data_IF_625843426702
#
_entry.id   IF_625843426702
#
_cell.length_a   1.000
_cell.length_b   1.000
_cell.length_c   1.000
_cell.angle_alpha   90.00
_cell.angle_beta   90.00
_cell.angle_gamma   90.00
#
_symmetry.space_group_name_H-M   'P 1'
#
loop_
_entity.id
_entity.type
_entity.pdbx_description
1 polymer ?
#
# COMPACT_ATOMS: atom_id res chain seq x y z
N UNK A 1 14.48 -11.95 4.40
CA UNK A 1 14.05 -11.81 5.49
C UNK A 1 14.18 -11.64 7.14
N UNK A 2 15.43 -12.36 7.33
CA UNK A 2 16.77 -11.94 8.30
C UNK A 2 16.47 -10.36 8.50
N UNK A 3 17.04 -9.58 7.63
CA UNK A 3 17.29 -8.08 7.90
C UNK A 3 16.03 -7.28 8.50
N UNK A 4 14.97 -7.72 8.07
CA UNK A 4 13.92 -6.98 8.72
C UNK A 4 13.38 -7.00 10.20
N UNK A 5 14.01 -8.33 10.54
CA UNK A 5 13.71 -8.57 11.97
C UNK A 5 14.79 -8.23 12.50
N UNK A 6 16.38 -7.84 12.46
CA UNK A 6 17.62 -7.47 13.05
C UNK A 6 16.98 -5.56 13.09
N UNK A 7 16.23 -4.87 12.55
CA UNK A 7 16.10 -3.51 12.20
C UNK A 7 14.85 -3.03 12.89
N UNK A 8 13.51 -3.94 13.24
CA UNK A 8 12.62 -3.77 13.73
C UNK A 8 13.17 -4.02 15.43
N UNK A 9 14.11 -5.49 15.60
CA UNK A 9 14.54 -5.63 17.43
C UNK A 9 15.24 -3.84 18.16
N UNK A 10 16.00 -3.41 17.09
CA UNK A 10 17.13 -1.99 17.27
C UNK A 10 15.77 -1.02 17.44
N UNK A 11 15.39 -0.92 16.57
CA UNK A 11 14.36 0.34 16.89
C UNK A 11 13.48 0.03 17.97
N UNK A 12 13.02 -1.16 18.28
CA UNK A 12 12.15 -1.70 19.61
C UNK A 12 13.30 -1.13 21.09
N UNK A 13 14.43 -1.38 20.67
CA UNK A 13 15.44 -1.56 21.60
C UNK A 13 15.84 0.61 21.90
N UNK A 14 15.77 1.17 20.92
CA UNK A 14 15.93 2.69 20.97
C UNK A 14 14.88 3.08 21.58
N UNK A 15 13.40 2.55 21.67
CA UNK A 15 12.50 3.12 22.02
C UNK A 15 11.81 2.84 23.43
N UNK A 16 13.28 1.32 24.07
CA UNK A 16 11.94 0.42 25.23
C UNK A 16 10.76 -0.31 25.05
N UNK A 17 10.58 -0.17 23.53
CA UNK A 17 9.72 -1.15 23.74
C UNK A 17 9.53 -2.95 24.03
N UNK A 18 9.20 -3.34 24.77
CA UNK A 18 9.46 -4.95 25.33
C UNK A 18 9.16 -5.48 23.52
N UNK A 19 10.00 -6.72 23.60
CA UNK A 19 9.45 -7.30 21.94
C UNK A 19 9.22 -8.80 22.76
N UNK A 20 7.89 -9.02 22.32
CA UNK A 20 7.55 -10.27 22.54
C UNK A 20 7.97 -11.42 22.39
N UNK A 21 8.27 -12.68 22.83
CA UNK A 21 8.50 -13.69 22.30
C UNK A 21 7.60 -14.48 21.32
N UNK A 22 7.70 -14.24 20.35
CA UNK A 22 6.88 -14.86 19.29
C UNK A 22 5.82 -16.24 19.74
N UNK A 23 7.07 -17.73 20.15
CA UNK A 23 6.72 -18.59 20.72
C UNK A 23 5.72 -18.98 21.92
N UNK A 24 5.82 -17.67 22.47
CA UNK A 24 5.33 -18.01 23.95
C UNK A 24 3.40 -17.36 24.00
N UNK A 25 2.84 -18.42 24.42
CA UNK A 25 1.34 -17.76 24.33
C UNK A 25 0.64 -16.78 24.91
N UNK A 26 -0.08 -16.02 24.52
CA UNK A 26 -0.42 -14.50 24.20
C UNK A 26 -0.85 -14.62 25.40
N UNK A 27 -0.73 -13.49 26.29
CA UNK A 27 -1.34 -13.02 27.37
C UNK A 27 -1.95 -11.75 27.44
N UNK A 28 -3.07 -11.66 27.72
CA UNK A 28 -4.29 -10.16 27.42
C UNK A 28 -4.20 -9.86 29.21
N UNK A 29 -3.80 -8.69 29.62
CA UNK A 29 -4.60 -7.87 30.76
C UNK A 29 -5.78 -8.33 31.14
N UNK A 30 -6.53 -9.30 30.63
CA UNK A 30 -8.09 -9.32 31.35
C UNK A 30 -8.40 -10.71 30.66
N UNK A 31 -7.39 -11.60 31.69
CA UNK A 31 -7.87 -13.46 31.38
C UNK A 31 -9.26 -13.48 31.41
N UNK A 32 -10.11 -13.10 30.37
CA UNK A 32 -11.42 -14.05 30.39
C UNK A 32 -10.99 -15.44 29.53
N UNK A 33 -10.66 -16.36 30.48
CA UNK A 33 -10.53 -17.97 30.37
C UNK A 33 -11.30 -18.24 29.24
N UNK A 34 -11.22 -17.58 28.10
CA UNK A 34 -12.49 -18.54 26.57
C UNK A 34 -11.31 -19.76 26.56
N UNK A 35 -12.36 -21.06 27.51
CA UNK A 35 -12.01 -22.28 27.04
C UNK A 35 -11.58 -22.46 25.61
N UNK A 36 -10.64 -23.06 25.21
CA UNK A 36 -10.26 -23.51 23.63
C UNK A 36 -9.18 -24.12 23.83
N UNK A 37 -7.86 -22.46 22.93
CA UNK A 37 -6.94 -22.77 22.47
C UNK A 37 -6.27 -21.74 22.97
N UNK A 38 -4.24 -22.53 23.43
CA UNK A 38 -3.67 -21.42 23.62
C UNK A 38 -2.98 -20.49 22.40
N UNK A 39 -3.43 -19.01 21.95
CA UNK A 39 -2.96 -18.24 20.72
C UNK A 39 -1.69 -18.07 21.28
N UNK A 40 -0.39 -18.28 20.64
CA UNK A 40 1.02 -17.82 20.30
C UNK A 40 0.90 -16.66 20.30
N UNK A 41 1.89 -15.64 20.53
CA UNK A 41 2.01 -14.41 20.39
C UNK A 41 2.71 -13.77 19.02
N UNK A 42 3.15 -14.53 18.06
CA UNK A 42 3.01 -14.90 17.14
C UNK A 42 1.80 -14.96 16.14
N UNK A 43 0.68 -15.70 16.91
CA UNK A 43 -0.68 -15.59 15.83
C UNK A 43 -1.67 -14.57 16.45
N UNK A 44 -0.99 -13.82 17.53
CA UNK A 44 -2.21 -12.69 17.53
C UNK A 44 -1.76 -11.53 17.05
N UNK A 45 -0.48 -11.32 16.80
CA UNK A 45 -0.09 -9.84 16.33
C UNK A 45 0.39 -10.12 14.80
N UNK A 46 -0.15 -11.34 14.44
CA UNK A 46 -0.29 -11.49 12.72
C UNK A 46 -1.49 -11.63 12.05
N UNK A 47 -2.09 -12.32 13.16
CA UNK A 47 -3.51 -12.78 12.66
C UNK A 47 -4.47 -11.41 12.92
N UNK A 48 -4.73 -11.61 14.31
CA UNK A 48 -5.72 -10.52 14.76
C UNK A 48 -5.07 -9.26 14.88
N UNK A 49 -4.12 -9.38 14.90
CA UNK A 49 -3.31 -7.38 15.44
C UNK A 49 -3.10 -7.04 13.48
N UNK A 50 -2.34 -7.39 13.08
CA UNK A 50 -1.42 -6.81 11.89
C UNK A 50 -2.82 -6.84 10.55
N UNK A 51 -3.24 -8.19 10.25
CA UNK A 51 -4.60 -8.50 9.25
C UNK A 51 -5.59 -7.12 9.86
N UNK A 52 -5.82 -7.09 10.84
CA UNK A 52 -7.08 -6.49 11.12
C UNK A 52 -6.74 -4.95 10.97
N UNK A 53 -5.33 -4.34 11.21
CA UNK A 53 -4.85 -3.10 11.03
C UNK A 53 -4.61 -2.98 9.52
N UNK A 54 -4.41 -4.14 8.58
CA UNK A 54 -3.65 -4.20 6.97
C UNK A 54 -5.34 -4.13 6.72
N UNK A 55 -6.67 -4.56 7.32
CA UNK A 55 -8.27 -3.84 6.76
C UNK A 55 -8.33 -2.95 7.00
N UNK A 56 -8.23 -2.86 8.11
CA UNK A 56 -8.87 -1.02 8.60
C UNK A 56 -8.63 -0.26 7.39
N UNK A 57 -7.11 -0.23 7.27
CA UNK A 57 -6.36 0.96 6.44
C UNK A 57 -7.13 0.36 4.57
N UNK A 58 -6.91 -0.44 4.20
CA UNK A 58 -7.61 -1.12 2.91
C UNK A 58 -9.39 -0.38 2.81
N UNK A 59 -10.41 -0.88 3.93
CA UNK A 59 -11.36 -0.01 4.11
C UNK A 59 -11.51 1.35 3.74
N UNK A 60 -10.28 1.99 4.77
CA UNK A 60 -10.37 3.49 4.81
C UNK A 60 -9.53 4.30 3.79
N UNK A 61 -8.75 3.35 2.82
CA UNK A 61 -8.84 3.66 2.10
C UNK A 61 -9.89 3.27 0.15
N UNK A 62 -10.35 2.06 0.89
CA UNK A 62 -11.67 2.00 -0.48
C UNK A 62 -12.84 3.48 -0.35
N UNK A 63 -12.85 3.63 1.55
CA UNK A 63 -13.84 4.69 1.43
C UNK A 63 -13.52 6.27 1.05
N UNK A 64 -12.07 5.98 1.13
CA UNK A 64 -11.79 7.64 0.44
C UNK A 64 -11.75 7.82 -0.60
N UNK A 65 -11.71 6.70 -1.47
CA UNK A 65 -11.27 6.98 -2.79
C UNK A 65 -12.11 5.93 -3.63
N UNK A 66 -12.60 6.51 -4.29
CA UNK A 66 -13.60 5.88 -5.17
C UNK A 66 -12.93 5.01 -6.26
N UNK A 67 -13.05 4.09 -7.18
CA UNK A 67 -12.77 3.67 -8.43
C UNK A 67 -11.79 4.01 -9.15
N UNK A 68 -12.54 5.07 -9.69
CA UNK A 68 -12.16 6.41 -10.65
C UNK A 68 -11.36 7.05 -9.51
N UNK A 69 -11.23 7.12 -8.79
CA UNK A 69 -10.04 7.95 -7.87
C UNK A 69 -8.69 7.02 -7.98
N UNK A 70 -9.02 6.02 -7.71
CA UNK A 70 -7.83 5.03 -7.65
C UNK A 70 -7.48 5.03 -8.67
N UNK A 71 -8.38 5.18 -10.02
CA UNK A 71 -7.10 4.69 -11.28
C UNK A 71 -6.52 6.05 -11.57
N UNK A 72 -7.35 6.95 -11.26
CA UNK A 72 -7.08 7.97 -11.70
C UNK A 72 -5.13 8.42 -10.90
N UNK A 73 -4.96 7.83 -9.13
CA UNK A 73 -3.75 7.59 -8.86
C UNK A 73 -2.99 6.34 -9.78
N UNK A 74 -3.45 5.89 -9.94
CA UNK A 74 -2.50 4.53 -10.90
C UNK A 74 -2.37 5.30 -11.92
N UNK A 75 -2.61 6.42 -13.21
CA UNK A 75 -3.06 6.80 -14.06
C UNK A 75 -1.60 7.63 -14.04
N UNK A 76 -1.83 8.69 -12.92
CA UNK A 76 -0.72 9.69 -12.04
C UNK A 76 0.42 9.47 -11.80
N UNK A 77 0.80 8.04 -10.80
CA UNK A 77 1.54 7.73 -11.29
C UNK A 77 3.04 7.94 -11.31
N UNK A 78 3.11 7.72 -13.18
CA UNK A 78 3.83 7.47 -14.16
C UNK A 78 4.81 9.12 -13.94
N UNK A 79 3.53 10.20 -13.22
CA UNK A 79 4.16 11.30 -13.33
C UNK A 79 4.84 11.83 -12.10
N UNK A 80 5.80 10.81 -11.52
CA UNK A 80 6.67 11.06 -10.12
C UNK A 80 7.97 11.74 -10.39
N UNK A 81 7.93 13.09 -10.82
CA UNK A 81 9.14 13.61 -11.46
C UNK A 81 10.80 13.40 -10.00
N UNK A 82 10.30 13.01 -8.93
CA UNK A 82 11.10 12.41 -7.66
C UNK A 82 11.72 11.45 -7.86
N UNK A 83 11.28 10.54 -8.54
CA UNK A 83 12.18 9.22 -9.05
C UNK A 83 12.21 9.31 -10.47
N UNK A 84 12.62 10.23 -11.06
CA UNK A 84 13.16 10.42 -12.47
C UNK A 84 12.03 9.91 -13.36
N UNK A 85 10.61 9.52 -13.23
CA UNK A 85 9.59 9.79 -13.73
C UNK A 85 9.79 7.57 -14.11
N UNK A 86 10.66 7.05 -13.22
CA UNK A 86 10.78 5.34 -13.38
C UNK A 86 9.68 4.82 -13.58
N UNK A 87 8.32 5.17 -12.98
CA UNK A 87 7.06 4.45 -13.55
C UNK A 87 6.50 4.95 -14.90
N UNK A 88 7.19 5.52 -15.48
CA UNK A 88 6.81 6.48 -16.94
C UNK A 88 6.24 4.66 -18.14
N UNK A 89 4.73 5.39 -18.14
CA UNK A 89 3.65 4.87 -18.92
C UNK A 89 3.34 5.26 -20.04
N UNK A 90 3.22 5.18 -21.38
CA UNK A 90 2.68 6.04 -22.68
C UNK A 90 1.15 5.53 -22.11
N UNK A 91 0.81 4.47 -22.25
CA UNK A 91 -0.77 3.93 -22.40
C UNK A 91 -1.22 4.75 -20.85
N UNK A 92 -0.72 4.47 -20.04
CA UNK A 92 -1.26 5.11 -18.92
C UNK A 92 -1.56 6.85 -19.07
N UNK A 93 -1.04 7.52 -19.74
CA UNK A 93 -0.93 8.70 -19.99
C UNK A 93 -2.25 9.38 -20.79
N UNK A 94 -2.26 8.01 -21.82
CA UNK A 94 -3.30 8.43 -22.53
C UNK A 94 -4.36 8.09 -22.15
N UNK A 95 -4.39 6.83 -21.45
CA UNK A 95 -5.84 6.31 -20.36
C UNK A 95 -5.88 7.66 -19.55
N UNK A 96 -5.14 8.65 -19.15
CA UNK A 96 -5.63 9.87 -18.49
C UNK A 96 -6.01 10.83 -18.87
N UNK A 97 -6.00 11.22 -20.28
CA UNK A 97 -6.58 12.10 -21.09
C UNK A 97 -8.26 11.60 -21.44
N UNK A 98 -8.01 10.46 -21.88
CA UNK A 98 -9.43 9.56 -21.67
C UNK A 98 -10.58 9.66 -20.60
N UNK A 99 -10.04 10.17 -19.52
CA UNK A 99 -10.62 10.50 -18.80
C UNK A 99 -11.42 11.53 -18.31
N UNK A 100 -11.06 12.56 -19.27
CA UNK A 100 -11.05 13.84 -19.59
C UNK A 100 -11.84 14.33 -20.92
N UNK A 101 -12.76 13.68 -21.33
CA UNK A 101 -13.41 14.01 -23.16
C UNK A 101 -13.83 15.16 -22.94
N UNK A 102 -13.96 16.26 -22.07
CA UNK A 102 -14.68 17.39 -22.53
C UNK A 102 -12.70 18.41 -22.74
N UNK A 103 -11.91 17.62 -21.95
CA UNK A 103 -10.72 19.04 -22.91
C UNK A 103 -9.48 18.38 -23.13
N UNK A 104 -10.18 16.74 -23.71
CA UNK A 104 -9.17 16.25 -25.27
C UNK A 104 -10.17 15.46 -25.89
N UNK A 105 -9.83 16.25 -27.50
CA UNK A 105 -10.83 15.76 -28.39
C UNK A 105 -9.85 14.63 -28.95
N UNK A 106 -10.82 13.59 -29.46
CA UNK A 106 -9.45 12.12 -30.48
C UNK A 106 -8.94 12.86 -31.27
N UNK A 107 -8.72 13.56 -32.24
CA UNK A 107 -7.13 13.89 -32.40
C UNK A 107 -6.56 14.75 -31.64
N UNK A 108 -6.86 15.26 -31.02
CA UNK A 108 -5.72 15.64 -29.53
C UNK A 108 -5.05 14.65 -28.37
N UNK A 109 -6.01 13.32 -28.55
CA UNK A 109 -5.70 12.32 -28.05
C UNK A 109 -4.16 11.59 -28.77
N UNK A 110 -4.61 11.09 -30.14
CA UNK A 110 -3.90 10.67 -31.11
C UNK A 110 -2.65 11.53 -31.40
N UNK A 111 -2.82 12.38 -31.33
CA UNK A 111 -1.67 13.91 -31.39
C UNK A 111 -0.57 13.70 -30.07
N UNK A 112 -1.16 13.49 -28.67
CA UNK A 112 -0.63 12.96 -27.77
C UNK A 112 0.71 12.01 -27.55
N UNK A 113 -0.33 10.71 -28.30
CA UNK A 113 0.39 9.32 -28.39
C UNK A 113 1.30 9.51 -29.34
N UNK A 114 1.50 10.48 -30.56
CA UNK A 114 2.44 10.73 -31.41
C UNK A 114 3.94 11.07 -30.42
N UNK A 115 3.44 12.06 -29.56
CA UNK A 115 4.25 13.02 -28.81
C UNK A 115 4.82 12.46 -27.99
N UNK A 116 4.48 10.96 -27.06
CA UNK A 116 4.35 10.43 -26.27
C UNK A 116 5.60 9.55 -26.39
N UNK A 117 5.65 8.73 -27.45
CA UNK A 117 6.49 7.89 -28.48
C UNK A 117 7.41 8.50 -28.72
N UNK A 118 7.91 10.03 -28.04
CA UNK A 118 9.70 10.71 -28.52
C UNK A 118 10.61 10.55 -27.22
N UNK A 119 9.37 10.09 -26.05
CA UNK A 119 10.01 10.10 -24.69
C UNK A 119 10.28 8.77 -24.09
N UNK A 120 10.47 7.46 -25.50
CA UNK A 120 10.91 6.14 -24.95
C UNK A 120 12.59 6.30 -24.75
N UNK A 121 13.01 6.49 -23.86
CA UNK A 121 14.57 6.15 -23.51
C UNK A 121 14.85 4.73 -22.89
#
# INVERSE_FOLDING_TARGET
MECFTSRSVTFCGVFEVVVPNMNETYKTRHQVVRRGEEITNLHHYRADLFYTVVDMQLQELNNRFSESSTELLFYVSCLNPSDSFHAYDEGKLISLAELYPSYFSIIEIVALKSQLSTYKS
#
